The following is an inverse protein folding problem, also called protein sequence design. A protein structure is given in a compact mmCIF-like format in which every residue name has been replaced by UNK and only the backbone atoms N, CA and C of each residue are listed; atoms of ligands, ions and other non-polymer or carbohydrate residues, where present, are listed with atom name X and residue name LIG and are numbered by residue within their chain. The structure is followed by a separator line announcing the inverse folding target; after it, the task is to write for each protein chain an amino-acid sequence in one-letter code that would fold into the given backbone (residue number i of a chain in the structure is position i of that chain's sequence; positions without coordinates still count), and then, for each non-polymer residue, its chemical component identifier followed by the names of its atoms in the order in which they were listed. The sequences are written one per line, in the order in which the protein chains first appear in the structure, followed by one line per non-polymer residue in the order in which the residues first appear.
data_IF_315716720916
#
_entry.id   IF_315716720916
#
_cell.length_a   1.000
_cell.length_b   1.000
_cell.length_c   1.000
_cell.angle_alpha   90.00
_cell.angle_beta   90.00
_cell.angle_gamma   90.00
#
_symmetry.space_group_name_H-M   'P 1'
#
loop_
_entity.id
_entity.type
_entity.pdbx_description
1 polymer ?
#
# COMPACT_ATOMS: atom_id res chain seq x y z
N UNK A 1 -22.91 -35.51 -35.81
CA UNK A 1 -22.56 -35.51 -34.26
C UNK A 1 -20.87 -34.83 -34.09
N UNK A 2 -20.02 -34.95 -35.21
CA UNK A 2 -18.87 -34.53 -35.17
C UNK A 2 -18.42 -33.42 -35.68
N UNK A 3 -19.36 -32.42 -36.37
CA UNK A 3 -19.51 -31.27 -36.57
C UNK A 3 -20.28 -30.10 -35.54
N UNK A 4 -21.37 -31.24 -35.03
CA UNK A 4 -21.64 -30.36 -33.61
C UNK A 4 -20.65 -30.46 -32.51
N UNK A 5 -20.06 -31.22 -32.16
CA UNK A 5 -18.94 -31.33 -31.10
C UNK A 5 -18.02 -30.76 -31.32
N UNK A 6 -17.57 -30.14 -32.57
CA UNK A 6 -16.38 -29.11 -32.98
C UNK A 6 -16.83 -27.80 -32.80
N UNK A 7 -18.63 -27.15 -33.19
CA UNK A 7 -18.92 -26.04 -33.11
C UNK A 7 -19.04 -25.73 -31.48
N UNK A 8 -19.62 -26.95 -30.49
CA UNK A 8 -19.36 -26.49 -29.36
C UNK A 8 -18.13 -26.41 -28.29
N UNK A 9 -17.61 -26.98 -28.87
CA UNK A 9 -15.93 -26.46 -28.55
C UNK A 9 -15.20 -25.75 -28.61
N UNK A 10 -15.33 -25.37 -30.15
CA UNK A 10 -14.85 -23.96 -30.04
C UNK A 10 -15.26 -23.03 -29.33
N UNK A 11 -16.62 -22.74 -28.78
CA UNK A 11 -17.77 -22.10 -27.94
C UNK A 11 -16.79 -21.51 -26.46
N UNK A 12 -16.65 -23.21 -26.51
CA UNK A 12 -15.74 -23.59 -24.79
C UNK A 12 -14.20 -22.87 -24.57
N UNK A 13 -14.15 -23.29 -25.81
CA UNK A 13 -12.25 -22.21 -26.21
C UNK A 13 -12.60 -20.63 -26.19
N UNK A 14 -13.72 -20.57 -27.21
CA UNK A 14 -13.77 -18.66 -26.88
C UNK A 14 -13.69 -18.37 -25.52
N UNK A 15 -14.44 -18.73 -24.85
CA UNK A 15 -15.46 -18.53 -23.46
C UNK A 15 -13.77 -18.83 -22.34
N UNK A 16 -13.05 -19.76 -22.58
CA UNK A 16 -12.23 -20.05 -21.78
C UNK A 16 -11.14 -18.76 -22.13
N UNK A 17 -10.54 -18.18 -23.48
CA UNK A 17 -9.71 -17.39 -23.36
C UNK A 17 -10.36 -16.29 -22.73
N UNK A 18 -11.19 -15.89 -23.14
CA UNK A 18 -11.76 -14.64 -23.08
C UNK A 18 -11.64 -14.47 -21.01
N UNK A 19 -11.97 -15.52 -20.20
CA UNK A 19 -12.12 -15.71 -18.82
C UNK A 19 -10.87 -15.60 -18.29
N UNK A 20 -9.94 -15.96 -18.89
CA UNK A 20 -8.39 -16.17 -18.91
C UNK A 20 -7.79 -14.69 -18.80
N UNK A 21 -7.84 -13.78 -19.94
CA UNK A 21 -7.69 -12.42 -20.35
C UNK A 21 -8.13 -11.75 -18.61
N UNK A 22 -9.68 -11.79 -18.65
CA UNK A 22 -10.39 -11.32 -17.36
C UNK A 22 -9.44 -11.51 -16.40
N UNK A 23 -9.31 -12.92 -15.80
CA UNK A 23 -8.77 -13.14 -14.54
C UNK A 23 -6.85 -12.66 -14.45
N UNK A 24 -6.10 -12.64 -15.32
CA UNK A 24 -4.85 -11.93 -15.48
C UNK A 24 -4.78 -10.39 -15.20
N UNK A 25 -5.68 -9.60 -15.93
CA UNK A 25 -6.31 -8.45 -15.63
C UNK A 25 -6.79 -8.19 -14.12
N UNK A 26 -7.73 -8.85 -13.46
CA UNK A 26 -7.96 -8.78 -11.76
C UNK A 26 -6.39 -8.65 -10.97
N UNK A 27 -5.44 -10.32 -11.46
CA UNK A 27 -4.11 -10.21 -10.80
C UNK A 27 -3.33 -9.07 -10.82
N UNK A 28 -3.32 -8.04 -12.01
CA UNK A 28 -2.65 -6.72 -11.91
C UNK A 28 -3.04 -6.32 -10.49
N UNK A 29 -4.27 -6.03 -10.09
CA UNK A 29 -4.77 -5.02 -9.05
C UNK A 29 -4.35 -6.27 -7.41
N UNK A 30 -4.02 -7.26 -7.67
CA UNK A 30 -3.43 -8.53 -6.71
C UNK A 30 -1.69 -7.97 -6.15
N UNK A 31 -1.09 -8.04 -7.31
CA UNK A 31 0.45 -7.83 -7.60
C UNK A 31 0.55 -5.87 -7.17
N UNK A 32 -0.04 -5.14 -7.18
CA UNK A 32 0.10 -3.82 -7.14
C UNK A 32 0.07 -3.66 -5.31
N UNK A 33 -1.46 -4.65 -4.99
CA UNK A 33 -1.18 -4.61 -3.54
C UNK A 33 -0.34 -5.43 -2.60
N UNK A 34 0.09 -6.32 -3.41
CA UNK A 34 1.04 -6.90 -2.67
C UNK A 34 2.59 -6.44 -2.30
N UNK A 35 2.95 -5.69 -3.85
CA UNK A 35 3.98 -4.52 -3.96
C UNK A 35 4.06 -3.98 -3.13
N UNK A 36 2.83 -3.14 -2.44
CA UNK A 36 2.87 -1.78 -1.50
C UNK A 36 3.18 -2.37 -0.62
N UNK A 37 2.40 -3.73 -0.14
CA UNK A 37 2.60 -4.04 1.29
C UNK A 37 4.07 -4.81 1.53
N UNK A 38 4.88 -4.81 0.74
CA UNK A 38 6.37 -5.43 0.88
C UNK A 38 6.91 -4.73 0.44
N UNK A 39 7.25 -3.31 -0.21
CA UNK A 39 8.24 -3.21 -0.27
C UNK A 39 8.30 -1.42 -0.08
N UNK A 40 7.05 -1.04 0.55
CA UNK A 40 6.89 0.17 1.38
C UNK A 40 7.06 0.09 3.00
N UNK A 41 8.24 0.88 3.35
CA UNK A 41 8.43 0.92 4.51
C UNK A 41 7.56 1.71 5.95
N UNK A 42 7.49 0.73 6.92
CA UNK A 42 6.33 1.25 7.13
C UNK A 42 6.52 2.25 8.18
N UNK A 43 5.57 2.97 8.67
CA UNK A 43 5.94 3.76 10.21
C UNK A 43 6.15 2.71 11.17
N UNK A 44 7.21 3.03 12.09
CA UNK A 44 7.25 2.26 13.39
C UNK A 44 6.27 2.11 13.86
N UNK A 45 5.24 1.05 14.43
CA UNK A 45 4.47 1.43 15.68
C UNK A 45 4.74 0.68 16.81
N UNK A 46 5.99 0.49 17.31
CA UNK A 46 6.50 -0.06 18.24
C UNK A 46 6.52 0.91 19.97
N UNK A 47 5.82 2.00 19.41
CA UNK A 47 5.14 2.96 20.51
C UNK A 47 3.81 2.54 21.49
N UNK A 48 4.76 2.15 22.59
CA UNK A 48 3.37 2.17 23.87
C UNK A 48 2.21 2.40 23.45
N UNK A 49 1.41 2.05 24.16
CA UNK A 49 0.00 2.89 24.18
C UNK A 49 0.62 3.30 25.30
N UNK A 50 -0.03 4.92 24.72
CA UNK A 50 -0.15 5.81 25.85
C UNK A 50 -1.07 5.94 27.47
N UNK A 51 -0.36 6.43 28.74
CA UNK A 51 -1.43 5.84 29.44
C UNK A 51 -3.21 6.40 29.46
N UNK A 52 -4.05 5.58 30.10
CA UNK A 52 -5.61 6.32 29.79
C UNK A 52 -5.67 7.22 30.31
N UNK A 53 -5.24 8.47 31.05
CA UNK A 53 -4.80 9.69 31.05
C UNK A 53 -4.12 10.64 30.61
N UNK A 54 -3.63 10.10 29.32
CA UNK A 54 -2.73 11.27 28.38
C UNK A 54 -4.04 11.71 27.35
N UNK A 55 -3.95 12.84 26.61
CA UNK A 55 -2.61 13.84 27.35
C UNK A 55 -3.63 14.66 28.76
N UNK A 56 -2.64 14.79 29.34
CA UNK A 56 -3.22 15.42 30.99
C UNK A 56 -3.09 16.79 30.85
N UNK A 57 -2.17 17.56 30.17
CA UNK A 57 -1.71 18.75 30.08
C UNK A 57 -1.87 19.73 29.01
N UNK A 58 -1.60 18.91 27.49
CA UNK A 58 -1.73 19.43 25.67
C UNK A 58 -0.55 19.93 25.83
N UNK A 59 0.49 20.42 26.71
CA UNK A 59 1.63 20.64 25.96
C UNK A 59 2.65 20.29 25.36
N UNK A 60 2.66 21.12 24.51
CA UNK A 60 3.75 20.17 23.00
C UNK A 60 5.15 20.90 22.88
N UNK A 61 6.20 20.57 23.31
CA UNK A 61 7.33 21.00 23.51
C UNK A 61 8.49 20.58 22.14
N UNK A 62 9.08 21.33 21.08
CA UNK A 62 9.92 20.83 20.40
C UNK A 62 11.22 21.30 21.10
N UNK A 63 12.17 20.56 20.76
CA UNK A 63 13.48 20.41 21.40
C UNK A 63 14.30 19.92 20.32
N UNK A 64 15.28 20.98 19.72
CA UNK A 64 16.15 20.53 18.37
C UNK A 64 15.69 19.76 17.66
N UNK A 65 14.30 19.97 17.17
CA UNK A 65 13.79 19.22 16.25
C UNK A 65 14.48 19.59 14.64
N UNK A 66 14.87 18.66 13.91
CA UNK A 66 15.10 18.93 13.00
C UNK A 66 14.36 17.92 11.83
N UNK A 67 13.94 18.41 10.70
CA UNK A 67 13.01 17.96 9.79
C UNK A 67 12.85 17.66 8.63
N UNK A 68 12.74 16.76 7.52
CA UNK A 68 13.50 16.88 6.18
C UNK A 68 12.20 15.58 5.79
N UNK A 69 11.95 16.25 4.48
CA UNK A 69 10.39 15.41 3.90
C UNK A 69 11.34 14.56 2.91
N UNK A 70 12.39 14.55 1.79
CA UNK A 70 13.54 13.47 1.44
C UNK A 70 14.50 13.31 2.13
N UNK A 71 15.19 12.01 1.75
CA UNK A 71 16.63 11.70 2.49
C UNK A 71 17.36 12.43 2.12
N UNK A 72 17.10 13.31 0.22
CA UNK A 72 18.33 14.30 -0.33
C UNK A 72 18.15 15.61 0.04
N UNK A 73 16.65 16.09 0.25
CA UNK A 73 16.57 17.17 0.36
C UNK A 73 17.35 18.14 1.69
N UNK A 74 17.06 19.65 1.44
CA UNK A 74 17.69 20.22 2.71
C UNK A 74 16.95 20.01 3.50
N UNK A 75 16.92 20.62 4.96
CA UNK A 75 15.68 20.22 6.53
C UNK A 75 15.12 21.42 5.90
N UNK A 76 13.51 21.31 5.94
CA UNK A 76 12.95 22.18 6.05
C UNK A 76 12.88 22.80 7.89
N UNK A 77 12.83 22.17 8.89
CA UNK A 77 13.18 22.82 10.31
C UNK A 77 14.67 22.08 10.45
N UNK A 78 15.42 23.01 11.04
CA UNK A 78 16.80 22.97 11.27
C UNK A 78 17.29 23.82 13.05
N UNK A 79 17.35 22.35 13.72
CA UNK A 79 17.66 22.97 15.24
C UNK A 79 16.32 23.44 15.72
N UNK A 80 15.38 23.25 15.40
CA UNK A 80 14.37 24.28 15.99
C UNK A 80 13.62 23.70 17.62
N UNK A 81 13.68 24.55 18.73
CA UNK A 81 13.00 24.87 19.62
C UNK A 81 12.06 25.96 20.04
N UNK A 82 10.82 25.05 20.47
CA UNK A 82 9.93 26.01 21.06
C UNK A 82 9.03 25.01 22.23
N UNK A 83 8.37 25.97 23.19
CA UNK A 83 7.16 25.27 23.94
C UNK A 83 5.85 26.06 23.46
#
# INVERSE_FOLDING_TARGET
MALAFALQMSGVFQFAVRSQTELESKLTAVERVSYYYKNIEQEDHESPDPPATWPRDGSITFDQVTLRYRSDATPALNNVSFE
#
